data_IF_543130735845
#
_entry.id   IF_543130735845
#
_cell.length_a   1.000
_cell.length_b   1.000
_cell.length_c   1.000
_cell.angle_alpha   90.00
_cell.angle_beta   90.00
_cell.angle_gamma   90.00
#
_symmetry.space_group_name_H-M   'P 1'
#
loop_
_entity.id
_entity.type
_entity.pdbx_description
1 polymer ?
#
# COMPACT_ATOMS: atom_id res chain seq x y z
N UNK A 1 -4.02 -11.07 18.40
CA UNK A 1 -3.63 -12.10 19.42
C UNK A 1 -2.30 -12.35 17.97
N UNK A 2 -1.18 -13.09 18.84
CA UNK A 2 0.38 -12.90 17.84
C UNK A 2 -0.06 -14.31 17.03
N UNK A 3 0.55 -14.56 15.64
CA UNK A 3 0.27 -15.30 15.09
C UNK A 3 0.99 -16.47 15.63
N UNK A 4 0.69 -17.60 16.13
CA UNK A 4 1.42 -19.12 16.38
C UNK A 4 2.57 -19.38 15.28
N UNK A 5 4.10 -19.34 15.96
CA UNK A 5 5.14 -19.71 15.15
C UNK A 5 5.22 -20.81 13.83
N UNK A 6 4.25 -22.07 14.40
CA UNK A 6 4.13 -22.82 13.29
C UNK A 6 3.20 -22.61 12.41
N UNK A 7 2.05 -21.74 12.32
CA UNK A 7 1.49 -21.47 11.42
C UNK A 7 1.85 -19.78 10.65
N UNK A 8 3.46 -19.94 10.54
CA UNK A 8 3.98 -18.35 10.41
C UNK A 8 4.62 -19.34 8.79
N UNK A 9 5.15 -20.31 9.31
CA UNK A 9 5.85 -21.26 8.22
C UNK A 9 4.59 -21.94 6.83
N UNK A 10 3.50 -22.00 7.49
CA UNK A 10 2.30 -22.34 6.24
C UNK A 10 1.76 -20.93 5.53
N UNK A 11 2.33 -19.99 5.77
CA UNK A 11 1.71 -18.69 4.86
C UNK A 11 2.11 -19.25 3.33
N UNK A 12 0.98 -19.28 2.07
CA UNK A 12 0.95 -19.48 0.97
C UNK A 12 0.90 -18.41 -0.15
N UNK A 13 0.32 -17.51 0.34
CA UNK A 13 0.01 -16.22 -0.17
C UNK A 13 0.12 -15.11 0.56
N UNK A 14 1.26 -14.29 -0.41
CA UNK A 14 1.56 -12.93 0.52
C UNK A 14 0.99 -11.63 -0.13
N UNK A 15 0.17 -10.74 0.50
CA UNK A 15 -0.58 -10.04 -0.35
C UNK A 15 0.14 -8.68 0.47
N UNK A 16 0.74 -8.05 -0.33
CA UNK A 16 1.27 -6.57 -0.10
C UNK A 16 0.45 -5.23 -0.41
N UNK A 17 0.68 -4.73 0.34
CA UNK A 17 -0.11 -3.10 -0.15
C UNK A 17 1.45 -2.49 -0.63
N UNK A 18 1.31 -1.28 -1.54
CA UNK A 18 2.39 -0.63 -2.16
C UNK A 18 2.91 0.76 -1.53
N UNK A 19 2.50 1.63 -1.61
CA UNK A 19 2.70 3.08 -0.99
C UNK A 19 2.95 2.72 0.66
N UNK A 20 4.21 3.21 0.84
CA UNK A 20 4.76 2.84 2.82
C UNK A 20 4.84 1.90 3.04
N UNK A 21 4.68 0.73 2.15
CA UNK A 21 4.86 -0.78 2.22
C UNK A 21 6.40 -1.37 1.68
N UNK A 22 6.12 -1.06 0.02
CA UNK A 22 7.08 -1.64 -0.66
C UNK A 22 8.35 -0.43 -1.15
N UNK A 23 7.23 0.27 -1.73
CA UNK A 23 7.84 1.96 -2.11
C UNK A 23 7.87 3.22 -1.02
N UNK A 24 8.87 3.71 -0.79
CA UNK A 24 8.66 5.09 -0.61
C UNK A 24 8.49 5.84 -1.99
N UNK A 25 6.93 6.70 -1.99
CA UNK A 25 6.41 7.75 -2.90
C UNK A 25 6.29 8.59 -2.27
N UNK A 26 6.36 8.90 -1.11
CA UNK A 26 5.97 10.35 -0.10
C UNK A 26 6.51 11.85 -0.99
N UNK A 27 7.54 11.71 -1.66
CA UNK A 27 8.39 13.05 -2.27
C UNK A 27 7.31 12.71 -3.41
N UNK A 28 6.99 12.67 -4.63
CA UNK A 28 6.32 12.51 -5.48
C UNK A 28 5.10 12.45 -5.40
N UNK A 29 4.21 12.06 -4.56
CA UNK A 29 3.23 12.32 -3.96
C UNK A 29 2.59 13.70 -3.90
N UNK A 30 3.95 14.23 -2.33
CA UNK A 30 3.65 15.43 -1.89
C UNK A 30 4.33 16.70 -2.97
N UNK A 31 4.79 16.42 -4.25
CA UNK A 31 5.22 16.86 -5.15
C UNK A 31 3.73 17.40 -5.75
N UNK A 32 3.05 16.56 -6.41
CA UNK A 32 1.92 16.27 -7.40
C UNK A 32 0.74 17.08 -6.69
N UNK A 33 0.73 16.42 -5.00
CA UNK A 33 -0.17 17.86 -4.25
C UNK A 33 0.05 19.19 -4.25
N UNK A 34 1.27 19.55 -4.07
CA UNK A 34 1.69 20.67 -4.37
C UNK A 34 1.64 21.57 -5.56
N UNK A 35 1.81 20.59 -6.53
CA UNK A 35 1.81 21.14 -8.06
C UNK A 35 0.21 21.27 -8.28
N UNK A 36 -0.27 20.68 -7.69
CA UNK A 36 -2.16 20.79 -8.08
C UNK A 36 -2.62 22.11 -6.56
N UNK A 37 -2.24 22.21 -6.07
CA UNK A 37 -2.60 22.94 -5.00
C UNK A 37 -2.47 24.84 -5.99
N UNK A 38 -0.96 24.37 -5.86
CA UNK A 38 -0.15 25.69 -6.77
C UNK A 38 -1.32 25.96 -8.12
N UNK A 39 -1.59 25.47 -8.54
CA UNK A 39 -2.67 25.32 -10.15
C UNK A 39 -3.64 25.78 -9.77
N UNK A 40 -4.44 25.61 -8.81
CA UNK A 40 -5.82 25.98 -8.09
C UNK A 40 -5.50 27.46 -7.37
N UNK A 41 -4.18 28.00 -7.40
CA UNK A 41 -4.40 29.52 -6.25
C UNK A 41 -4.13 29.21 -4.72
N UNK A 42 -3.41 27.94 -4.35
CA UNK A 42 -3.57 27.25 -2.85
C UNK A 42 -2.32 28.14 -2.23
N UNK A 43 -1.98 27.76 -1.16
CA UNK A 43 -0.37 27.70 -0.86
C UNK A 43 0.00 26.06 -0.55
N UNK A 44 1.53 25.67 -0.76
CA UNK A 44 1.99 24.38 -0.81
C UNK A 44 1.77 23.72 1.31
N UNK A 45 1.72 22.40 0.91
CA UNK A 45 1.41 21.93 2.23
C UNK A 45 3.22 21.41 2.35
N UNK A 46 3.29 20.87 3.85
CA UNK A 46 4.46 20.01 4.23
C UNK A 46 4.56 18.50 3.68
N UNK A 47 5.55 17.44 3.43
CA UNK A 47 5.35 16.73 2.67
C UNK A 47 4.91 16.01 3.75
N UNK A 48 5.07 15.69 4.99
CA UNK A 48 4.41 14.87 6.16
C UNK A 48 2.93 14.78 6.35
N UNK A 49 2.58 16.54 6.78
CA UNK A 49 0.97 16.49 6.33
C UNK A 49 0.57 16.05 4.98
N UNK A 50 1.10 16.03 3.62
CA UNK A 50 0.18 15.60 2.51
C UNK A 50 0.80 13.96 3.09
N UNK A 51 1.69 13.21 3.51
CA UNK A 51 2.04 11.57 3.81
C UNK A 51 0.84 11.12 4.91
N UNK A 52 0.19 11.73 5.91
CA UNK A 52 -0.75 11.64 6.59
C UNK A 52 -1.91 11.68 5.84
N UNK A 53 -2.31 11.90 4.78
CA UNK A 53 -3.01 11.84 3.94
C UNK A 53 -3.27 10.78 2.95
N UNK A 54 -2.30 9.88 3.02
CA UNK A 54 -2.31 8.78 1.97
C UNK A 54 -2.76 7.88 2.24
N UNK A 55 -3.65 6.47 1.69
CA UNK A 55 -3.60 5.21 1.73
C UNK A 55 -5.41 5.36 1.54
N UNK A 56 -6.32 6.65 1.08
CA UNK A 56 -7.28 6.23 0.81
C UNK A 56 -7.95 6.33 -0.54
N UNK A 57 -6.58 6.33 -1.37
CA UNK A 57 -6.78 6.94 -2.65
C UNK A 57 -6.96 8.44 -2.84
N UNK A 58 -6.37 8.65 -4.07
CA UNK A 58 -6.42 10.20 -4.88
C UNK A 58 -7.43 11.24 -4.62
N UNK A 59 -8.46 10.63 -4.48
CA UNK A 59 -9.71 11.97 -4.31
C UNK A 59 -9.89 12.05 -3.02
N UNK A 60 -9.43 11.35 -1.94
CA UNK A 60 -9.31 11.54 -0.59
C UNK A 60 -8.08 12.26 -0.40
N UNK A 61 -7.06 12.27 -0.70
CA UNK A 61 -5.77 12.58 -0.57
C UNK A 61 -5.62 14.04 -1.23
N UNK A 62 -6.27 14.26 -2.13
CA UNK A 62 -6.65 15.91 -2.86
C UNK A 62 -7.95 16.15 -2.13
N UNK A 63 -8.74 15.64 -1.59
CA UNK A 63 -9.75 16.54 -0.54
C UNK A 63 -9.57 17.18 0.66
N UNK A 64 -8.21 15.87 1.11
CA UNK A 64 -7.55 16.44 2.16
C UNK A 64 -7.08 17.56 2.40
N UNK A 65 -5.75 17.61 1.20
CA UNK A 65 -5.00 18.72 1.37
C UNK A 65 -6.09 20.13 0.47
N UNK A 66 -7.21 19.91 0.09
CA UNK A 66 -7.70 21.19 0.04
C UNK A 66 -8.50 21.62 0.74
N UNK A 67 -8.43 20.61 1.97
CA UNK A 67 -9.18 21.18 3.22
C UNK A 67 -10.83 21.91 3.43
N UNK A 68 -10.96 22.63 4.13
CA UNK A 68 -12.36 23.31 4.29
C UNK A 68 -13.10 23.75 3.13
N UNK A 69 -12.43 24.33 1.72
CA UNK A 69 -12.73 24.23 0.57
C UNK A 69 -13.40 23.28 -0.48
N UNK A 70 -13.11 21.99 0.20
CA UNK A 70 -13.63 21.07 -1.02
C UNK A 70 -14.46 20.67 -1.00
N UNK A 71 -15.43 20.84 -2.55
CA UNK A 71 -16.39 20.39 -2.78
C UNK A 71 -16.05 19.32 -3.98
N UNK A 72 -17.42 18.59 -3.78
CA UNK A 72 -17.01 17.26 -4.99
C UNK A 72 -16.33 17.56 -6.40
N UNK A 73 -16.99 19.06 -6.88
CA UNK A 73 -16.82 19.53 -8.10
C UNK A 73 -15.13 19.78 -8.44
N UNK A 74 -14.48 20.62 -7.30
CA UNK A 74 -13.64 20.92 -7.30
C UNK A 74 -12.55 20.23 -6.75
N UNK A 75 -12.85 19.00 -5.87
CA UNK A 75 -11.79 17.90 -5.97
C UNK A 75 -11.95 17.30 -7.25
N UNK A 76 -13.00 16.90 -7.55
CA UNK A 76 -12.80 16.30 -9.38
C UNK A 76 -11.84 16.93 -9.99
N UNK A 77 -11.85 18.24 -10.22
CA UNK A 77 -11.17 18.64 -11.69
C UNK A 77 -9.41 19.25 -10.86
N UNK A 78 -9.70 19.37 -9.39
CA UNK A 78 -7.89 19.11 -8.76
C UNK A 78 -7.26 17.73 -8.98
N UNK A 79 -8.46 16.52 -9.03
CA UNK A 79 -7.36 15.30 -9.31
C UNK A 79 -7.51 14.98 -10.67
N UNK A 80 -7.56 15.27 -11.43
CA UNK A 80 -7.65 15.36 -12.80
C UNK A 80 -5.77 16.18 -12.95
N UNK A 81 -6.09 17.21 -12.07
CA UNK A 81 -4.65 18.05 -12.31
C UNK A 81 -3.62 17.27 -11.76
N UNK A 82 -3.69 16.54 -10.52
CA UNK A 82 -2.94 15.77 -9.98
C UNK A 82 -2.72 14.63 -10.45
N UNK A 83 -3.30 13.96 -11.09
CA UNK A 83 -3.21 12.72 -12.01
C UNK A 83 -2.35 13.21 -12.79
N UNK A 84 -2.83 13.73 -13.72
CA UNK A 84 -1.72 14.51 -14.84
C UNK A 84 -0.30 14.46 -14.71
N UNK A 85 0.11 15.70 -13.52
CA UNK A 85 1.32 15.72 -12.72
C UNK A 85 2.04 14.36 -12.62
N UNK A 86 1.64 13.49 -11.93
CA UNK A 86 1.63 12.04 -11.44
C UNK A 86 1.91 11.62 -12.32
N UNK A 87 1.17 11.04 -13.06
CA UNK A 87 2.21 10.47 -14.32
C UNK A 87 3.27 10.99 -15.11
N UNK A 88 3.69 11.77 -14.70
CA UNK A 88 4.59 12.46 -15.63
C UNK A 88 6.09 12.30 -14.43
N UNK A 89 5.61 12.26 -13.17
CA UNK A 89 6.09 12.68 -11.99
C UNK A 89 6.65 11.57 -11.15
N UNK A 90 6.20 10.49 -11.66
CA UNK A 90 5.56 9.64 -10.19
C UNK A 90 6.68 8.48 -9.97
N UNK A 91 8.21 8.51 -10.54
CA UNK A 91 9.25 7.86 -10.24
C UNK A 91 10.51 9.25 -10.45
N UNK A 92 10.56 10.57 -9.88
CA UNK A 92 11.50 11.44 -10.04
C UNK A 92 12.17 10.97 -8.32
N UNK A 93 11.79 10.39 -7.44
CA UNK A 93 11.89 10.02 -6.30
C UNK A 93 11.66 8.70 -5.60
N UNK A 94 10.50 8.24 -6.27
CA UNK A 94 9.80 7.15 -5.75
C UNK A 94 11.00 5.63 -5.67
N UNK A 95 11.16 5.16 -4.93
CA UNK A 95 12.16 4.14 -4.97
C UNK A 95 11.49 3.06 -4.13
N UNK A 96 12.52 2.15 -3.49
CA UNK A 96 11.66 0.52 -2.67
C UNK A 96 12.58 0.96 -1.26
N UNK A 97 11.87 0.73 -0.23
CA UNK A 97 12.37 0.92 1.02
C UNK A 97 13.62 0.25 0.84
N UNK A 98 15.00 0.67 1.89
CA UNK A 98 15.74 -0.23 2.47
C UNK A 98 15.36 -1.99 2.53
N UNK A 99 15.72 -2.84 2.19
CA UNK A 99 15.80 -4.03 2.66
C UNK A 99 14.24 -4.62 1.72
N UNK A 100 13.37 -4.04 0.92
CA UNK A 100 12.85 -4.75 0.11
C UNK A 100 12.90 -5.53 -0.76
N UNK A 101 14.16 -5.45 -1.79
CA UNK A 101 14.30 -6.23 -2.79
C UNK A 101 15.20 -7.74 -2.37
N UNK A 102 15.81 -7.48 -1.04
CA UNK A 102 16.28 -8.72 -0.47
C UNK A 102 15.10 -9.56 0.12
N UNK A 103 14.31 -8.80 0.59
CA UNK A 103 13.32 -9.57 1.06
C UNK A 103 12.35 -10.65 0.25
N UNK A 104 11.80 -9.59 -0.58
CA UNK A 104 11.51 -10.47 -1.66
C UNK A 104 11.89 -11.42 -2.60
N UNK A 105 13.59 -11.03 -2.80
CA UNK A 105 14.45 -12.65 -3.55
C UNK A 105 14.31 -14.03 -2.57
N UNK A 106 14.25 -13.07 -1.24
CA UNK A 106 14.56 -14.54 -0.05
C UNK A 106 12.58 -15.16 -0.14
N UNK A 107 11.95 -14.77 -0.63
CA UNK A 107 10.38 -15.03 -0.57
C UNK A 107 9.97 -15.60 -1.76
N UNK A 108 11.09 -15.95 -2.54
CA UNK A 108 10.93 -16.33 -3.99
C UNK A 108 10.23 -17.71 -3.73
N UNK A 109 9.48 -18.31 -4.57
CA UNK A 109 8.75 -19.74 -4.51
C UNK A 109 7.24 -19.32 -3.81
N UNK A 110 7.18 -18.52 -3.28
CA UNK A 110 5.87 -18.14 -2.53
C UNK A 110 5.10 -17.20 -3.66
N UNK A 111 3.47 -17.34 -3.52
CA UNK A 111 2.32 -16.66 -3.90
C UNK A 111 2.69 -15.43 -3.66
N UNK A 112 3.03 -13.98 -4.72
CA UNK A 112 2.99 -12.59 -4.16
C UNK A 112 2.18 -12.07 -4.65
N UNK A 113 1.47 -11.19 -4.48
CA UNK A 113 0.21 -10.46 -4.53
C UNK A 113 0.24 -8.75 -4.12
N UNK A 114 0.45 -7.79 -5.06
CA UNK A 114 -0.16 -6.49 -4.66
C UNK A 114 -1.81 -6.26 -4.47
N UNK A 115 -2.32 -5.57 -3.19
CA UNK A 115 -3.68 -5.18 -3.16
C UNK A 115 -3.02 -3.60 -2.46
N UNK A 116 -3.54 -2.45 -3.30
CA UNK A 116 -3.22 -1.26 -2.95
C UNK A 116 -4.32 -0.32 -3.06
N UNK A 117 -4.66 0.95 -2.73
CA UNK A 117 -5.65 1.77 -2.89
C UNK A 117 -5.14 2.95 -3.80
N UNK A 118 -4.18 2.70 -4.63
CA UNK A 118 -3.48 3.50 -5.65
C UNK A 118 -4.31 3.07 -6.82
N UNK A 119 -4.68 3.87 -7.88
CA UNK A 119 -4.76 3.51 -9.03
C UNK A 119 -4.41 2.31 -9.78
N UNK A 120 -4.88 1.52 -10.40
CA UNK A 120 -3.87 0.01 -10.93
C UNK A 120 -2.94 0.46 -11.93
N UNK A 121 -3.05 1.06 -12.66
CA UNK A 121 -2.36 1.52 -13.57
C UNK A 121 -0.95 2.45 -13.10
N UNK A 122 -1.22 3.32 -12.08
CA UNK A 122 0.15 4.04 -11.41
C UNK A 122 0.77 2.75 -10.72
N UNK A 123 0.09 1.65 -10.14
CA UNK A 123 0.54 0.73 -9.63
C UNK A 123 1.40 0.10 -10.46
N UNK A 124 0.88 -0.59 -11.40
CA UNK A 124 1.65 -0.93 -12.59
C UNK A 124 2.96 -0.59 -13.00
N UNK A 125 3.40 0.55 -13.67
CA UNK A 125 3.94 1.15 -14.07
C UNK A 125 4.70 1.89 -13.21
N UNK A 126 4.92 2.06 -11.75
CA UNK A 126 5.64 1.93 -10.43
C UNK A 126 6.65 0.95 -10.00
N UNK A 127 5.64 -0.34 -10.33
CA UNK A 127 6.62 -1.56 -10.10
C UNK A 127 7.44 -2.30 -11.76
N UNK A 128 6.71 -1.90 -12.88
CA UNK A 128 7.35 -1.59 -13.94
C UNK A 128 8.76 -1.55 -13.99
N UNK A 129 8.63 0.56 -13.29
CA UNK A 129 9.93 1.34 -13.34
C UNK A 129 10.77 0.67 -12.44
N UNK A 130 10.45 -0.05 -11.72
CA UNK A 130 11.25 -0.14 -10.19
C UNK A 130 11.28 -2.01 -10.67
N UNK A 131 11.15 -2.20 -11.99
CA UNK A 131 11.38 -3.71 -11.87
C UNK A 131 11.53 -4.70 -10.74
N UNK A 132 9.75 -4.36 -10.43
CA UNK A 132 9.42 -5.30 -9.53
C UNK A 132 7.99 -6.43 -9.77
N UNK A 133 7.35 -5.97 -11.13
CA UNK A 133 6.47 -6.68 -11.46
C UNK A 133 6.69 -7.62 -11.78
N UNK A 134 7.09 -8.46 -12.46
CA UNK A 134 7.24 -10.13 -12.69
C UNK A 134 7.30 -10.68 -11.20
N UNK A 135 7.11 -10.25 -10.00
CA UNK A 135 7.73 -10.91 -8.52
C UNK A 135 5.98 -10.81 -8.29
N UNK A 136 4.78 -10.70 -9.28
CA UNK A 136 3.78 -10.64 -8.84
C UNK A 136 2.55 -11.13 -9.35
N UNK A 137 1.93 -12.02 -8.99
CA UNK A 137 1.31 -12.71 -10.09
C UNK A 137 -0.37 -12.08 -10.17
N UNK A 138 -0.43 -11.30 -9.05
CA UNK A 138 -2.12 -10.13 -9.36
C UNK A 138 -1.42 -8.65 -8.72
N UNK A 139 -1.60 -7.69 -9.70
CA UNK A 139 -1.63 -6.59 -9.44
C UNK A 139 -3.03 -5.99 -9.33
N UNK A 140 -3.49 -5.71 -8.16
CA UNK A 140 -4.60 -5.11 -8.08
C UNK A 140 -4.72 -3.85 -7.31
N UNK A 141 -5.45 -2.66 -7.79
CA UNK A 141 -5.21 -1.40 -7.26
C UNK A 141 -6.74 -0.90 -6.63
N UNK A 142 -7.10 0.41 -5.93
CA UNK A 142 -8.39 1.01 -5.94
C UNK A 142 -9.17 0.80 -7.01
N UNK A 143 -9.39 0.59 -7.92
CA UNK A 143 -10.30 0.89 -9.25
C UNK A 143 -9.95 -0.12 -9.79
N UNK A 144 -9.64 -1.26 -9.23
CA UNK A 144 -9.69 -2.83 -9.88
C UNK A 144 -11.47 -3.79 -9.60
N UNK A 145 -11.43 -3.11 -7.97
CA UNK A 145 -12.98 -3.52 -8.26
C UNK A 145 -13.91 -2.40 -7.51
N UNK A 146 -15.21 -2.36 -7.30
CA UNK A 146 -16.17 -1.66 -6.91
C UNK A 146 -16.32 -1.18 -5.51
N UNK A 147 -15.15 -2.14 -4.36
CA UNK A 147 -14.72 -1.50 -3.10
C UNK A 147 -13.09 -1.32 -3.33
N UNK A 148 -12.37 -0.89 -2.18
CA UNK A 148 -11.40 -0.85 -1.82
C UNK A 148 -10.85 -1.24 -0.23
N UNK A 149 -9.90 -1.31 -0.20
CA UNK A 149 -9.12 -1.48 1.42
C UNK A 149 -9.67 -0.05 2.13
N UNK A 150 -10.62 -0.41 3.38
CA UNK A 150 -10.42 -1.78 4.47
C UNK A 150 -11.60 -2.85 4.44
N UNK A 151 -12.13 -2.75 2.69
CA UNK A 151 -13.08 -3.64 2.24
C UNK A 151 -12.11 -4.83 2.24
N UNK A 152 -13.10 -5.94 1.72
CA UNK A 152 -12.17 -7.34 1.92
C UNK A 152 -12.33 -7.99 0.34
N UNK A 153 -12.80 -7.90 -0.53
CA UNK A 153 -13.74 -8.00 -1.66
C UNK A 153 -11.81 -8.05 -2.30
N UNK A 154 -10.79 -6.92 -2.47
CA UNK A 154 -9.52 -7.60 -3.30
C UNK A 154 -8.91 -8.65 -2.75
N UNK A 155 -8.63 -8.76 -1.51
CA UNK A 155 -8.29 -10.35 -0.48
C UNK A 155 -8.91 -11.49 -0.59
N UNK A 156 -10.23 -11.41 -0.77
CA UNK A 156 -11.65 -12.34 -1.11
C UNK A 156 -10.72 -13.33 -2.46
N UNK A 157 -10.81 -12.18 -3.37
CA UNK A 157 -10.97 -12.59 -4.71
C UNK A 157 -9.10 -12.81 -5.41
N UNK A 158 -8.03 -12.39 -4.39
CA UNK A 158 -6.73 -12.78 -4.29
C UNK A 158 -6.83 -14.56 -3.45
N UNK A 159 -7.26 -14.45 -2.65
CA UNK A 159 -7.65 -16.01 -2.34
C UNK A 159 -8.16 -16.84 -2.90
N UNK A 160 -9.18 -16.64 -4.00
CA UNK A 160 -10.04 -17.64 -4.99
C UNK A 160 -9.34 -17.71 -5.97
N UNK A 161 -8.20 -16.71 -6.75
CA UNK A 161 -7.76 -17.21 -7.70
C UNK A 161 -6.34 -17.89 -7.79
N UNK A 162 -6.11 -17.68 -6.12
CA UNK A 162 -4.70 -18.28 -5.75
C UNK A 162 -5.12 -19.89 -5.29
N UNK A 163 -6.23 -20.23 -5.12
CA UNK A 163 -6.75 -21.58 -4.25
C UNK A 163 -6.06 -21.64 -2.96
N UNK A 164 -5.83 -20.18 -2.41
CA UNK A 164 -5.65 -20.41 -0.89
C UNK A 164 -6.51 -19.82 -0.04
N UNK A 165 -6.47 -20.31 1.40
CA UNK A 165 -7.22 -20.27 2.44
C UNK A 165 -7.02 -19.18 3.36
N UNK A 166 -7.70 -18.31 3.99
CA UNK A 166 -7.44 -17.39 4.41
C UNK A 166 -6.71 -17.27 5.54
N UNK A 167 -6.70 -18.65 6.08
CA UNK A 167 -5.82 -18.65 7.56
C UNK A 167 -4.00 -19.49 6.94
N UNK A 168 -3.49 -19.64 5.59
CA UNK A 168 -2.39 -19.70 4.71
C UNK A 168 -2.15 -18.25 4.04
N UNK A 169 -2.80 -17.16 4.61
CA UNK A 169 -2.79 -15.89 3.55
C UNK A 169 -2.35 -14.81 4.77
N UNK A 170 -1.09 -13.71 4.13
CA UNK A 170 -1.04 -13.05 5.02
C UNK A 170 -1.00 -11.39 4.05
N UNK A 171 -1.54 -10.30 4.84
CA UNK A 171 -1.58 -9.10 4.71
C UNK A 171 -0.17 -8.20 4.92
N UNK A 172 0.21 -7.77 4.52
CA UNK A 172 1.24 -6.73 4.61
C UNK A 172 1.35 -5.77 3.85
N UNK A 173 1.03 -4.72 5.26
CA UNK A 173 0.86 -3.10 4.86
C UNK A 173 1.63 -2.25 6.04
N UNK A 174 1.16 -1.30 5.82
CA UNK A 174 1.88 0.23 7.14
C UNK A 174 0.58 0.58 7.57
N UNK A 175 -0.36 0.32 7.26
CA UNK A 175 -1.74 1.15 7.48
C UNK A 175 -2.98 0.64 7.99
N UNK A 176 -4.02 1.26 8.91
CA UNK A 176 -4.96 0.78 9.28
C UNK A 176 -6.11 0.28 8.47
N UNK A 177 -5.69 0.82 6.95
CA UNK A 177 -6.69 0.20 6.06
C UNK A 177 -6.64 -1.25 5.47
N UNK A 178 -5.12 -1.30 5.77
CA UNK A 178 -4.57 -3.47 5.34
C UNK A 178 -4.90 -4.16 6.84
N UNK A 179 -4.60 -3.68 7.72
CA UNK A 179 -4.96 -4.59 9.05
C UNK A 179 -6.57 -4.60 8.71
N UNK A 180 -7.13 -3.79 8.85
CA UNK A 180 -8.93 -3.95 8.52
C UNK A 180 -9.27 -5.15 7.47
N UNK A 181 -8.63 -4.62 6.20
CA UNK A 181 -8.87 -5.01 5.57
C UNK A 181 -8.63 -6.74 5.74
N UNK A 182 -7.58 -7.34 6.31
CA UNK A 182 -7.38 -8.71 6.49
C UNK A 182 -8.37 -9.32 7.52
N UNK A 183 -8.36 -8.14 8.62
CA UNK A 183 -9.17 -8.46 9.60
C UNK A 183 -11.02 -9.05 9.00
N UNK A 184 -11.01 -8.09 7.92
CA UNK A 184 -12.38 -8.69 7.79
C UNK A 184 -12.65 -9.46 6.63
N UNK A 185 -11.20 -10.18 6.17
CA UNK A 185 -11.09 -11.16 5.15
C UNK A 185 -10.71 -12.40 5.90
N UNK A 186 -10.89 -12.38 7.11
CA UNK A 186 -10.23 -13.44 8.01
C UNK A 186 -8.41 -13.86 7.27
N UNK A 187 -8.10 -13.29 6.96
CA UNK A 187 -6.45 -13.27 7.05
C UNK A 187 -5.76 -12.66 8.03
N UNK A 188 -4.09 -13.40 8.22
CA UNK A 188 -3.64 -12.60 9.09
C UNK A 188 -2.84 -11.75 8.69
N UNK A 189 -2.03 -10.63 9.11
CA UNK A 189 -1.91 -9.21 9.15
C UNK A 189 -0.70 -9.15 9.73
N UNK A 190 0.18 -8.41 8.91
CA UNK A 190 1.58 -7.62 9.45
C UNK A 190 1.79 -6.48 9.05
N UNK A 191 2.03 -5.85 10.11
CA UNK A 191 2.11 -4.38 9.69
C UNK A 191 3.73 -3.52 9.63
N UNK A 192 4.21 -2.63 8.74
CA UNK A 192 5.56 -2.26 8.62
C UNK A 192 5.75 -1.36 9.31
N UNK A 193 6.24 -0.83 10.58
CA UNK A 193 6.68 0.53 11.30
C UNK A 193 7.26 1.84 10.50
N UNK A 194 7.97 1.25 9.30
CA UNK A 194 8.76 2.28 8.41
C UNK A 194 7.53 3.49 7.41
N UNK A 195 6.66 2.58 7.33
CA UNK A 195 5.76 3.26 6.13
C UNK A 195 5.28 4.61 7.03
N UNK A 196 4.93 5.47 5.93
CA UNK A 196 4.43 6.36 6.42
C UNK A 196 2.81 6.29 6.65
N UNK A 197 1.96 5.64 7.05
CA UNK A 197 0.59 5.25 7.58
C UNK A 197 1.15 4.34 8.66
N UNK A 198 2.13 4.40 9.00
CA UNK A 198 2.66 3.52 10.50
C UNK A 198 2.15 4.14 11.56
N UNK A 199 1.74 5.03 12.08
CA UNK A 199 1.01 5.89 13.04
C UNK A 199 -0.47 5.09 13.28
N UNK A 200 -0.77 4.65 12.03
CA UNK A 200 -2.40 4.30 12.04
C UNK A 200 -2.68 2.83 12.85
N UNK A 201 -1.36 2.28 12.82
CA UNK A 201 -1.25 1.00 13.07
C UNK A 201 -1.63 0.41 14.89
N UNK A 202 -1.51 1.56 15.75
CA UNK A 202 -2.33 1.75 16.99
C UNK A 202 -3.30 1.96 16.89
N UNK A 203 -3.97 1.99 16.06
CA UNK A 203 -5.66 2.47 16.42
C UNK A 203 -6.09 0.73 16.21
N UNK A 204 -5.23 -0.22 15.11
CA UNK A 204 -5.67 -1.40 14.99
C UNK A 204 -4.58 -2.41 14.88
N UNK A 205 -3.97 -2.93 15.82
CA UNK A 205 -2.85 -3.56 16.12
C UNK A 205 -2.33 -4.35 15.35
N UNK A 206 -1.89 -4.94 14.27
CA UNK A 206 -1.68 -6.25 13.16
C UNK A 206 -1.23 -7.22 14.04
N UNK A 207 -1.25 -8.37 13.56
CA UNK A 207 -0.94 -9.79 14.54
C UNK A 207 0.70 -10.04 14.81
N UNK A 208 0.78 -9.04 13.63
CA UNK A 208 2.75 -9.37 13.41
C UNK A 208 3.44 -7.63 13.25
N UNK A 209 4.03 -7.01 14.19
CA UNK A 209 5.24 -5.71 13.32
C UNK A 209 6.20 -5.99 13.12
N UNK A 210 6.64 -5.30 11.85
CA UNK A 210 8.19 -5.68 11.95
C UNK A 210 9.14 -4.05 11.18
N UNK A 211 9.97 -3.90 11.81
CA UNK A 211 10.87 -2.47 11.60
C UNK A 211 11.66 -2.55 10.30
N UNK A 212 11.22 -3.74 9.81
CA UNK A 212 12.29 -4.00 8.42
C UNK A 212 11.35 -5.30 7.52
N UNK A 213 11.54 -5.12 6.24
CA UNK A 213 11.17 -6.21 5.94
C UNK A 213 11.63 -7.58 5.34
N UNK A 214 13.09 -7.51 5.78
CA UNK A 214 13.82 -8.35 5.95
C UNK A 214 13.80 -9.42 6.99
N UNK A 215 12.80 -8.81 7.90
CA UNK A 215 12.38 -9.78 9.01
C UNK A 215 11.28 -10.90 8.76
N UNK A 216 10.78 -10.59 7.32
CA UNK A 216 9.26 -11.66 6.96
C UNK A 216 10.16 -12.43 6.97
N UNK A 217 10.83 -12.66 5.89
CA UNK A 217 11.81 -14.21 5.14
C UNK A 217 11.67 -15.36 6.22
N UNK A 218 12.90 -14.26 7.21
CA UNK A 218 12.98 -15.20 8.32
C UNK A 218 11.71 -15.88 9.06
N UNK A 219 11.24 -14.88 9.31
CA UNK A 219 9.76 -15.73 10.58
C UNK A 219 9.30 -16.36 9.76
N UNK A 220 8.90 -15.87 8.22
CA UNK A 220 7.87 -17.49 7.83
C UNK A 220 9.28 -18.76 7.27
N UNK A 221 10.26 -18.30 7.26
CA UNK A 221 11.04 -19.79 7.32
C UNK A 221 11.41 -20.55 8.59
N UNK A 222 11.05 -19.61 9.55
CA UNK A 222 11.57 -20.35 10.82
C UNK A 222 13.08 -19.84 11.87
N UNK A 223 13.44 -19.29 11.35
CA UNK A 223 14.69 -18.94 11.36
C UNK A 223 14.52 -17.90 12.56
N UNK A 224 15.34 -17.77 13.42
CA UNK A 224 15.32 -16.48 14.49
C UNK A 224 16.76 -16.18 14.42
#
# INVERSE_FOLDING_TARGET
>A
MAIPRNVLGEMELLVFDLDGTLIDSEQDLANSVNATLEKIGRKPLSVELIASYVGQGVAVLVSRAMGAEATPENVEQATEIFLKYYSEHMLDNTGTYPGVREALAELDGRKMAILTNKPVHFSRDLLEGLGLAELFLQIYGGNSFETKKPDPLGLNRLMEENEVPADRTLMIGDSISDVMAGRNAGVWTCGVNYGFGAPTLDEAPPDIRIDDLRELPKLLNGKS
#
